data_IF_065218257320
#
_entry.id   IF_065218257320
#
_cell.length_a   1.000
_cell.length_b   1.000
_cell.length_c   1.000
_cell.angle_alpha   90.00
_cell.angle_beta   90.00
_cell.angle_gamma   90.00
#
_symmetry.space_group_name_H-M   'P 1'
#
loop_
_entity.id
_entity.type
_entity.pdbx_description
1 polymer ?
#
# COMPACT_ATOMS: atom_id res chain seq x y z
N UNK A 1 -6.35 -17.35 -2.10
CA UNK A 1 -5.53 -16.09 -1.90
C UNK A 1 -5.97 -15.83 -0.42
N UNK A 2 -4.42 -15.52 -0.10
CA UNK A 2 -4.80 -15.34 1.55
C UNK A 2 -4.79 -13.93 2.12
N UNK A 3 -4.28 -13.01 1.40
CA UNK A 3 -4.44 -11.64 1.05
C UNK A 3 -4.68 -10.73 0.43
N UNK A 4 -5.60 -9.48 0.53
CA UNK A 4 -6.41 -8.68 -0.58
C UNK A 4 -5.80 -7.14 0.22
N UNK A 5 -5.01 -6.16 -0.45
CA UNK A 5 -4.64 -5.14 -0.28
C UNK A 5 -5.40 -4.40 -1.49
N UNK A 6 -5.87 -2.62 -0.99
CA UNK A 6 -6.66 -2.27 -1.57
C UNK A 6 -5.66 -0.96 -1.47
N UNK A 7 -5.48 0.05 -2.90
CA UNK A 7 -4.29 0.73 -3.13
C UNK A 7 -4.79 2.34 -3.40
N UNK A 8 -6.08 2.31 -3.65
CA UNK A 8 -6.88 3.87 -3.89
C UNK A 8 -7.60 3.82 -2.85
N UNK A 9 -8.64 4.91 -2.50
CA UNK A 9 -9.72 4.80 -2.02
C UNK A 9 -10.84 4.56 -2.65
N UNK A 10 -10.83 4.54 -3.84
CA UNK A 10 -12.45 3.91 -4.59
C UNK A 10 -12.25 2.40 -4.58
N UNK A 11 -10.81 1.72 -4.96
CA UNK A 11 -11.11 0.42 -4.28
C UNK A 11 -11.22 -0.14 -3.28
N UNK A 12 -10.74 1.04 -2.41
CA UNK A 12 -11.22 0.55 -0.83
C UNK A 12 -12.76 0.55 -0.20
N UNK A 13 -13.90 1.23 -1.64
CA UNK A 13 -15.01 0.92 -1.35
C UNK A 13 -15.81 0.91 -2.60
N UNK A 14 -14.81 -0.06 -3.49
CA UNK A 14 -15.45 -1.12 -4.54
C UNK A 14 -16.26 -2.10 -3.55
N UNK A 15 -17.37 -3.29 -4.28
CA UNK A 15 -17.60 -4.23 -3.44
C UNK A 15 -16.58 -5.03 -4.15
N UNK A 16 -15.87 -5.94 -3.31
CA UNK A 16 -14.54 -6.53 -3.37
C UNK A 16 -14.95 -7.51 -4.22
N UNK A 17 -14.90 -8.57 -5.27
CA UNK A 17 -15.22 -9.37 -5.75
C UNK A 17 -15.44 -10.89 -4.40
N UNK A 18 -16.82 -12.00 -4.70
CA UNK A 18 -16.08 -12.89 -3.60
C UNK A 18 -15.46 -13.59 -3.93
N UNK A 19 -14.13 -13.59 -3.20
CA UNK A 19 -13.48 -14.83 -2.87
C UNK A 19 -13.40 -16.04 -2.17
N UNK A 20 -13.23 -16.80 -2.62
CA UNK A 20 -13.46 -18.36 -2.11
C UNK A 20 -11.69 -18.30 -0.69
N UNK A 21 -12.26 -17.82 0.49
CA UNK A 21 -11.32 -18.68 1.77
C UNK A 21 -11.45 -17.44 2.60
N UNK A 22 -11.91 -16.41 2.06
CA UNK A 22 -12.25 -15.20 2.61
C UNK A 22 -10.43 -14.43 3.59
N UNK A 23 -10.01 -14.44 2.00
CA UNK A 23 -8.70 -13.70 2.81
C UNK A 23 -8.52 -12.27 3.43
N UNK A 24 -7.73 -12.34 4.38
CA UNK A 24 -7.58 -11.03 5.19
C UNK A 24 -7.52 -9.89 4.41
N UNK A 25 -7.85 -8.67 4.94
CA UNK A 25 -8.07 -7.47 3.49
C UNK A 25 -7.30 -6.44 4.40
N UNK A 26 -6.56 -5.66 3.94
CA UNK A 26 -6.10 -3.87 4.26
C UNK A 26 -5.78 -3.47 3.02
N UNK A 27 -6.21 -1.64 3.91
CA UNK A 27 -6.44 -0.82 2.48
C UNK A 27 -4.70 0.11 2.89
N UNK A 28 -4.00 0.53 1.81
CA UNK A 28 -3.36 1.29 1.71
C UNK A 28 -2.49 2.23 0.99
N UNK A 29 -3.42 3.53 1.49
CA UNK A 29 -3.11 4.70 0.42
C UNK A 29 -2.20 5.38 -0.36
N UNK A 30 -2.67 5.35 -1.28
CA UNK A 30 -1.65 6.69 -2.03
C UNK A 30 -2.55 7.65 -2.84
N UNK A 31 -1.72 8.53 -3.19
CA UNK A 31 -2.00 9.78 -4.18
C UNK A 31 -2.47 9.06 -5.71
N UNK A 32 -3.28 8.90 -6.21
CA UNK A 32 -3.32 8.88 -7.76
C UNK A 32 -2.04 9.50 -8.84
N UNK A 33 -1.15 8.73 -8.81
CA UNK A 33 -0.23 9.83 -10.01
C UNK A 33 -0.43 9.74 -10.88
N UNK A 34 -1.43 9.95 -11.59
CA UNK A 34 -2.17 9.12 -13.02
C UNK A 34 -3.21 10.81 -13.16
N UNK A 35 -3.83 11.02 -11.71
CA UNK A 35 -4.40 12.46 -11.53
C UNK A 35 -3.79 13.86 -11.73
N UNK A 36 -2.23 13.66 -11.44
CA UNK A 36 -1.78 14.83 -11.96
C UNK A 36 -1.24 15.49 -13.07
N UNK A 37 -1.43 16.53 -13.27
CA UNK A 37 -1.69 17.73 -14.03
C UNK A 37 -0.18 18.52 -14.54
N UNK A 38 0.47 18.47 -15.45
CA UNK A 38 2.21 18.78 -15.82
C UNK A 38 3.07 18.41 -16.57
N UNK A 39 4.48 19.16 -16.69
CA UNK A 39 5.03 18.67 -17.51
C UNK A 39 5.43 17.17 -17.54
N UNK A 40 5.65 16.48 -18.36
CA UNK A 40 6.53 15.32 -18.40
C UNK A 40 7.40 15.05 -17.34
N UNK A 41 8.47 15.71 -16.89
CA UNK A 41 9.39 15.71 -15.49
C UNK A 41 8.44 15.61 -14.30
N UNK A 42 7.36 16.34 -14.14
CA UNK A 42 6.99 16.67 -13.61
C UNK A 42 6.02 15.36 -12.56
N UNK A 43 5.09 14.90 -13.75
CA UNK A 43 4.40 13.47 -13.56
C UNK A 43 5.64 12.48 -13.33
N UNK A 44 6.77 12.79 -14.26
CA UNK A 44 7.51 11.71 -13.34
C UNK A 44 8.02 11.25 -12.22
N UNK A 45 8.03 12.83 -11.61
CA UNK A 45 8.85 12.89 -10.21
C UNK A 45 7.62 12.53 -9.56
N UNK A 46 6.51 12.84 -9.55
CA UNK A 46 5.02 12.24 -9.02
C UNK A 46 5.23 10.74 -9.08
N UNK A 47 5.05 10.14 -9.89
CA UNK A 47 4.98 8.46 -9.87
C UNK A 47 6.12 7.85 -9.68
N UNK A 48 7.27 8.54 -9.48
CA UNK A 48 8.43 8.12 -8.58
C UNK A 48 8.41 7.51 -7.24
N UNK A 49 7.32 9.02 -6.71
CA UNK A 49 7.30 9.02 -5.08
C UNK A 49 5.87 7.89 -5.08
N UNK A 50 5.23 8.03 -5.41
CA UNK A 50 4.03 7.25 -5.49
C UNK A 50 4.72 5.67 -5.63
N UNK A 51 5.42 5.16 -6.46
CA UNK A 51 6.20 4.17 -6.68
C UNK A 51 7.42 3.81 -5.49
N UNK A 52 7.89 4.84 -4.99
CA UNK A 52 8.55 4.36 -3.98
C UNK A 52 8.13 4.53 -2.30
N UNK A 53 7.12 4.50 -2.13
CA UNK A 53 5.76 4.74 -1.07
C UNK A 53 4.98 3.25 -1.20
N UNK A 54 5.00 2.43 -2.64
CA UNK A 54 4.11 1.56 -2.90
C UNK A 54 5.32 0.04 -2.28
N UNK A 55 6.74 0.29 -3.04
CA UNK A 55 7.85 -0.42 -2.22
C UNK A 55 8.48 -0.16 -1.17
N UNK A 56 8.30 0.69 -0.47
CA UNK A 56 8.53 0.47 0.89
C UNK A 56 7.40 0.15 1.88
N UNK A 57 6.43 -0.08 1.74
CA UNK A 57 5.19 -0.64 2.19
C UNK A 57 5.38 -2.49 1.49
N UNK A 58 5.41 -3.09 0.63
CA UNK A 58 5.50 -3.72 0.11
C UNK A 58 7.07 -4.74 0.63
N UNK A 59 7.52 -3.92 1.09
CA UNK A 59 8.76 -4.02 1.68
C UNK A 59 8.59 -4.68 3.15
N UNK A 60 8.05 -3.98 3.69
CA UNK A 60 7.69 -3.82 5.02
C UNK A 60 6.50 -5.09 5.26
N UNK A 61 6.00 -5.83 4.23
CA UNK A 61 4.76 -6.45 4.51
C UNK A 61 5.58 -7.98 4.21
N UNK A 62 6.49 -7.76 3.05
CA UNK A 62 7.06 -9.48 2.92
C UNK A 62 8.09 -9.55 4.01
N UNK A 63 8.84 -9.18 4.65
CA UNK A 63 9.72 -8.85 5.57
C UNK A 63 8.83 -9.39 6.99
N UNK A 64 7.60 -9.15 7.08
CA UNK A 64 6.48 -9.97 8.75
C UNK A 64 7.06 -11.38 8.53
N UNK A 65 7.08 -11.85 9.76
CA UNK A 65 7.63 -13.31 10.26
C UNK A 65 6.18 -13.96 10.54
N UNK A 66 5.67 -14.27 9.01
CA UNK A 66 4.02 -14.65 8.87
C UNK A 66 4.14 -15.51 9.59
N UNK A 67 4.97 -16.71 9.69
CA UNK A 67 4.93 -18.29 10.61
C UNK A 67 4.75 -18.68 12.10
N UNK A 68 5.41 -17.15 12.34
CA UNK A 68 5.41 -16.86 14.43
C UNK A 68 4.14 -16.27 14.32
N UNK A 69 3.44 -15.57 13.62
CA UNK A 69 2.08 -14.27 14.05
C UNK A 69 1.10 -15.36 13.63
N UNK A 70 -0.23 -15.09 14.33
CA UNK A 70 -1.43 -15.52 14.49
C UNK A 70 -2.23 -14.57 13.61
N UNK A 71 -3.09 -15.15 13.19
CA UNK A 71 -4.13 -14.53 12.10
C UNK A 71 -4.54 -12.55 12.86
N UNK A 72 -4.71 -12.71 13.75
CA UNK A 72 -5.15 -11.46 14.50
C UNK A 72 -3.90 -10.11 14.14
N UNK A 73 -2.73 -11.13 14.00
CA UNK A 73 -1.44 -9.96 14.59
C UNK A 73 -0.79 -9.77 13.21
N UNK A 74 -1.14 -10.79 12.20
CA UNK A 74 -0.90 -10.80 10.54
C UNK A 74 -1.96 -9.54 10.44
N UNK A 75 -3.04 -9.55 10.89
CA UNK A 75 -4.03 -8.77 9.90
C UNK A 75 -4.12 -7.07 10.21
N UNK A 76 -3.67 -7.26 12.10
CA UNK A 76 -3.00 -5.95 12.68
C UNK A 76 -1.55 -5.27 11.95
N UNK A 77 -0.72 -5.99 11.68
CA UNK A 77 0.52 -5.73 11.29
C UNK A 77 0.40 -4.73 9.01
N UNK A 78 -0.60 -5.82 8.99
CA UNK A 78 -1.23 -5.29 7.47
C UNK A 78 -1.83 -4.06 7.50
N UNK A 79 -2.55 -3.50 8.58
CA UNK A 79 -3.17 -2.39 8.77
C UNK A 79 -2.26 -1.50 8.99
N UNK A 80 -1.36 -1.58 9.86
CA UNK A 80 -0.16 -0.58 10.33
C UNK A 80 0.62 0.04 9.22
N UNK A 81 0.85 -1.30 8.56
CA UNK A 81 1.86 -0.32 7.50
C UNK A 81 0.93 0.12 6.41
N UNK A 82 -0.03 0.37 6.24
CA UNK A 82 -0.85 1.26 5.70
C UNK A 82 -1.36 2.30 6.24
N UNK A 83 -1.16 2.99 7.64
CA UNK A 83 -1.11 3.97 8.30
C UNK A 83 -0.08 4.57 8.44
N UNK A 84 0.81 3.93 8.43
CA UNK A 84 2.68 4.46 8.64
C UNK A 84 2.74 5.67 7.37
N UNK A 85 3.35 6.78 7.79
CA UNK A 85 3.80 7.84 6.94
C UNK A 85 4.65 7.46 6.08
N UNK A 86 4.14 7.31 5.17
CA UNK A 86 5.24 7.39 3.82
C UNK A 86 6.61 8.20 4.65
N UNK A 87 7.82 7.22 4.54
CA UNK A 87 8.77 8.04 4.91
C UNK A 87 9.13 8.67 4.12
N UNK A 88 9.24 10.28 4.15
CA UNK A 88 9.38 11.37 3.58
C UNK A 88 11.35 11.06 3.20
N UNK A 89 11.59 10.49 2.36
CA UNK A 89 13.07 10.60 2.26
C UNK A 89 13.63 11.89 2.30
N UNK A 90 14.20 12.37 3.31
CA UNK A 90 15.29 13.48 3.24
C UNK A 90 15.97 13.96 2.12
N UNK A 91 14.91 14.72 0.46
CA UNK A 91 16.11 14.97 -0.24
C UNK A 91 16.78 16.73 0.97
N UNK A 92 17.55 16.71 1.27
CA UNK A 92 18.48 17.33 2.48
C UNK A 92 19.72 16.66 1.55
N UNK A 93 20.58 16.54 0.81
CA UNK A 93 21.98 17.36 0.47
C UNK A 93 22.34 17.03 -0.90
#
# INVERSE_FOLDING_TARGET
>A
MDFVITVCDRAAGEVCPIWPGKPMTAHWGFEDPAAFEGSDEDKRRVFTKVYRQIMSRVSQFVNLPLHVLDSNAIQHEMRAIGERPAEESDEQH
#
